data_IF_865499589765
#
_entry.id   IF_865499589765
#
_cell.length_a   1.000
_cell.length_b   1.000
_cell.length_c   1.000
_cell.angle_alpha   90.00
_cell.angle_beta   90.00
_cell.angle_gamma   90.00
#
_symmetry.space_group_name_H-M   'P 1'
#
loop_
_entity.id
_entity.type
_entity.pdbx_description
1 polymer ?
#
# COMPACT_ATOMS: atom_id res chain seq x y z
N UNK A 1 -39.73 -22.51 38.83
CA UNK A 1 -39.38 -20.47 38.26
C UNK A 1 -38.53 -20.40 38.29
N UNK A 2 -37.28 -21.69 38.74
CA UNK A 2 -35.80 -21.86 38.16
C UNK A 2 -35.10 -21.69 36.64
N UNK A 3 -35.99 -22.84 36.11
CA UNK A 3 -36.07 -23.11 34.57
C UNK A 3 -35.52 -21.82 33.62
N UNK A 4 -36.53 -20.52 34.09
CA UNK A 4 -36.60 -19.36 33.21
C UNK A 4 -35.36 -18.69 33.48
N UNK A 5 -34.94 -18.81 34.22
CA UNK A 5 -33.45 -17.58 34.71
C UNK A 5 -32.11 -18.27 34.38
N UNK A 6 -32.50 -19.55 34.14
CA UNK A 6 -31.30 -20.18 33.93
C UNK A 6 -31.21 -19.97 31.92
N UNK A 7 -32.43 -19.90 31.88
CA UNK A 7 -32.64 -19.95 30.32
C UNK A 7 -32.21 -18.23 29.51
N UNK A 8 -32.40 -17.45 30.44
CA UNK A 8 -31.91 -16.09 30.29
C UNK A 8 -30.69 -15.50 30.25
N UNK A 9 -30.28 -16.25 31.41
CA UNK A 9 -28.71 -16.33 31.82
C UNK A 9 -27.77 -16.91 30.14
N UNK A 10 -27.91 -18.20 29.72
CA UNK A 10 -27.39 -18.38 28.51
C UNK A 10 -27.53 -17.82 27.44
N UNK A 11 -28.84 -17.23 26.97
CA UNK A 11 -28.80 -15.90 26.06
C UNK A 11 -28.01 -15.11 26.29
N UNK A 12 -27.91 -14.33 27.34
CA UNK A 12 -27.04 -13.47 27.80
C UNK A 12 -25.60 -13.42 27.11
N UNK A 13 -25.22 -14.69 27.72
CA UNK A 13 -24.00 -15.29 27.48
C UNK A 13 -23.55 -15.33 26.09
N UNK A 14 -24.32 -15.84 25.32
CA UNK A 14 -24.17 -16.09 24.21
C UNK A 14 -24.01 -14.39 23.24
N UNK A 15 -25.07 -13.46 23.55
CA UNK A 15 -25.05 -11.94 22.76
C UNK A 15 -23.64 -11.57 23.69
N UNK A 16 -23.13 -11.93 24.28
CA UNK A 16 -21.58 -11.75 24.99
C UNK A 16 -20.44 -12.35 24.33
N UNK A 17 -20.53 -13.35 24.31
CA UNK A 17 -19.63 -13.94 23.17
C UNK A 17 -19.70 -13.88 21.39
N UNK A 18 -20.88 -13.01 21.27
CA UNK A 18 -20.69 -12.56 19.45
C UNK A 18 -20.73 -11.38 19.69
N UNK A 19 -20.30 -10.31 20.55
CA UNK A 19 -19.19 -9.31 20.29
C UNK A 19 -18.14 -9.18 19.97
N UNK A 20 -18.64 -9.68 18.63
CA UNK A 20 -17.14 -9.63 17.97
C UNK A 20 -16.57 -8.05 17.69
N UNK A 21 -15.52 -8.23 18.07
CA UNK A 21 -14.56 -6.87 18.02
C UNK A 21 -14.74 -6.33 15.91
N UNK A 22 -15.90 -5.62 16.44
CA UNK A 22 -15.86 -4.96 14.89
C UNK A 22 -15.62 -4.01 14.41
N UNK A 23 -14.07 -3.20 15.72
CA UNK A 23 -14.22 -2.11 15.28
C UNK A 23 -12.51 -1.98 14.20
N UNK A 24 -11.77 -3.26 14.39
CA UNK A 24 -10.89 -3.24 13.19
C UNK A 24 -10.21 -4.92 13.02
N UNK A 25 -11.38 -5.35 12.16
CA UNK A 25 -11.27 -6.01 11.43
C UNK A 25 -10.58 -5.87 10.19
N UNK A 26 -9.09 -6.22 10.30
CA UNK A 26 -7.94 -6.41 9.35
C UNK A 26 -8.08 -6.55 7.87
N UNK A 27 -9.32 -7.46 7.48
CA UNK A 27 -9.40 -8.35 6.56
C UNK A 27 -10.46 -6.90 5.42
N UNK A 28 -11.23 -5.78 6.59
CA UNK A 28 -11.96 -4.61 5.68
C UNK A 28 -10.84 -3.88 5.70
N UNK A 29 -10.06 -3.38 6.73
CA UNK A 29 -9.14 -2.53 6.64
C UNK A 29 -8.07 -2.39 5.53
N UNK A 30 -8.18 -3.65 5.08
CA UNK A 30 -7.15 -3.76 4.11
C UNK A 30 -7.16 -2.63 2.83
N UNK A 31 -6.53 -2.07 2.11
CA UNK A 31 -6.98 -0.88 0.83
C UNK A 31 -6.31 -2.06 0.01
N UNK A 32 -7.43 -2.07 -1.32
CA UNK A 32 -7.00 -3.04 -2.40
C UNK A 32 -6.07 -2.55 -3.29
N UNK A 33 -5.14 -3.46 -3.08
CA UNK A 33 -3.66 -3.77 -3.64
C UNK A 33 -4.42 -3.89 -5.11
N UNK A 34 -3.22 -2.69 -5.78
CA UNK A 34 -3.58 -2.28 -7.32
C UNK A 34 -2.65 -3.48 -7.84
N UNK A 35 -3.05 -4.37 -8.03
CA UNK A 35 -2.17 -5.91 -9.10
C UNK A 35 -1.55 -5.47 -10.20
N UNK A 36 -2.12 -4.34 -10.80
CA UNK A 36 -1.90 -3.80 -12.16
C UNK A 36 -0.82 -2.85 -12.23
N UNK A 37 0.36 -2.32 -12.71
CA UNK A 37 1.06 -1.99 -13.14
C UNK A 37 0.34 -0.93 -14.00
N UNK A 38 0.76 1.02 -14.20
CA UNK A 38 0.63 1.86 -14.64
C UNK A 38 0.97 1.39 -16.01
N UNK A 39 0.00 1.00 -17.07
CA UNK A 39 0.27 0.71 -18.18
C UNK A 39 1.19 1.79 -18.96
N UNK A 40 2.31 1.12 -19.21
CA UNK A 40 3.62 1.16 -20.00
C UNK A 40 3.35 2.55 -21.19
N UNK A 41 3.60 3.57 -21.26
CA UNK A 41 4.01 4.71 -22.43
C UNK A 41 5.36 5.64 -22.74
N UNK A 42 6.29 5.03 -23.34
CA UNK A 42 7.71 5.27 -23.66
C UNK A 42 7.89 6.63 -23.78
N UNK A 43 6.69 7.32 -24.66
CA UNK A 43 6.93 9.47 -24.34
C UNK A 43 6.74 9.47 -23.03
N UNK A 44 6.10 9.30 -22.44
CA UNK A 44 6.13 9.64 -20.67
C UNK A 44 7.40 8.94 -19.88
N UNK A 45 7.92 7.86 -20.52
CA UNK A 45 9.24 7.54 -19.64
C UNK A 45 10.25 8.01 -19.81
N UNK A 46 10.46 8.50 -21.43
CA UNK A 46 11.74 9.41 -21.54
C UNK A 46 11.49 10.66 -21.01
N UNK A 47 10.16 11.40 -21.21
CA UNK A 47 9.94 12.98 -20.90
C UNK A 47 10.12 13.27 -19.79
N UNK A 48 10.26 12.39 -18.93
CA UNK A 48 9.88 12.04 -17.26
C UNK A 48 11.35 11.69 -16.48
N UNK A 49 12.32 10.83 -17.38
CA UNK A 49 13.19 10.24 -16.45
C UNK A 49 14.13 9.96 -17.42
N UNK A 50 13.97 10.64 -18.89
CA UNK A 50 15.12 10.71 -19.71
C UNK A 50 15.96 11.66 -19.46
N UNK A 51 17.58 11.34 -20.34
CA UNK A 51 18.87 12.08 -19.94
C UNK A 51 18.33 13.68 -20.04
N UNK A 52 17.86 13.92 -21.12
CA UNK A 52 18.04 15.35 -21.19
C UNK A 52 17.30 16.03 -19.45
N UNK A 53 16.17 15.64 -19.61
CA UNK A 53 15.01 16.01 -18.14
C UNK A 53 16.29 16.27 -17.05
N UNK A 54 16.66 14.73 -16.93
CA UNK A 54 17.88 14.73 -15.41
C UNK A 54 18.55 15.93 -15.65
N UNK A 55 19.60 16.53 -17.04
CA UNK A 55 20.27 17.61 -17.21
C UNK A 55 20.42 19.02 -16.71
N UNK A 56 18.09 19.07 -17.70
CA UNK A 56 17.90 20.47 -17.63
C UNK A 56 17.90 21.15 -15.77
N UNK A 57 18.06 20.34 -14.42
CA UNK A 57 18.19 20.39 -13.53
C UNK A 57 19.09 20.14 -12.62
N UNK A 58 19.70 21.05 -11.77
CA UNK A 58 20.47 20.88 -10.96
C UNK A 58 20.56 19.43 -10.05
N UNK A 59 19.36 19.29 -9.53
CA UNK A 59 19.08 17.48 -8.90
C UNK A 59 19.60 16.33 -9.24
N UNK A 60 18.76 16.55 -10.89
CA UNK A 60 18.98 15.33 -11.55
C UNK A 60 20.57 15.45 -12.14
N UNK A 61 21.19 16.55 -12.26
CA UNK A 61 22.84 16.33 -12.52
C UNK A 61 23.45 15.26 -11.54
N UNK A 62 22.99 15.92 -10.04
CA UNK A 62 23.45 15.38 -8.98
C UNK A 62 23.08 14.16 -8.67
N UNK A 63 21.91 13.57 -9.34
CA UNK A 63 21.38 12.02 -9.40
C UNK A 63 22.54 10.90 -10.22
N UNK A 64 22.43 12.02 -11.66
CA UNK A 64 23.30 11.53 -12.79
C UNK A 64 25.18 11.09 -12.17
N UNK A 65 25.57 12.39 -11.61
CA UNK A 65 26.71 11.89 -10.30
C UNK A 65 26.98 10.79 -9.58
N UNK A 66 26.05 10.79 -8.61
CA UNK A 66 25.70 9.50 -7.84
C UNK A 66 25.52 8.39 -8.57
N UNK A 67 24.86 7.74 -9.48
CA UNK A 67 24.72 7.19 -10.47
C UNK A 67 26.08 6.55 -11.01
N UNK A 68 27.17 7.27 -11.58
CA UNK A 68 28.11 7.08 -12.40
C UNK A 68 29.15 7.22 -10.88
N UNK A 69 29.19 7.33 -10.24
CA UNK A 69 30.03 7.06 -8.89
C UNK A 69 29.99 5.40 -8.07
N UNK A 70 28.45 4.76 -8.34
CA UNK A 70 27.93 3.62 -7.78
C UNK A 70 28.30 2.99 -9.05
N UNK A 71 28.80 3.03 -9.95
CA UNK A 71 29.09 2.35 -11.89
C UNK A 71 27.97 1.75 -12.30
N UNK A 72 26.67 2.46 -12.22
CA UNK A 72 25.76 1.71 -12.69
C UNK A 72 25.91 1.97 -14.78
N UNK A 73 25.39 0.67 -15.12
CA UNK A 73 25.40 0.35 -16.56
C UNK A 73 24.88 1.84 -17.18
N UNK A 74 23.05 0.97 -16.47
CA UNK A 74 22.25 2.10 -17.00
C UNK A 74 22.06 3.46 -16.40
N UNK A 75 22.75 5.16 -16.97
CA UNK A 75 22.33 5.80 -15.58
C UNK A 75 20.86 6.57 -16.05
N UNK A 76 20.44 6.84 -16.95
CA UNK A 76 18.87 7.82 -17.35
C UNK A 76 17.96 6.72 -18.32
N UNK A 77 16.78 6.32 -18.10
CA UNK A 77 16.02 5.85 -18.86
C UNK A 77 15.99 6.45 -20.16
#
# INVERSE_FOLDING_TARGET
MFTGILQKTVAAVSTLAFREAHVFNRAILKPKVRCHFPKPREVKRINVHGWDKRMSTPEGRRVLMRRILKGRYNISH
#
